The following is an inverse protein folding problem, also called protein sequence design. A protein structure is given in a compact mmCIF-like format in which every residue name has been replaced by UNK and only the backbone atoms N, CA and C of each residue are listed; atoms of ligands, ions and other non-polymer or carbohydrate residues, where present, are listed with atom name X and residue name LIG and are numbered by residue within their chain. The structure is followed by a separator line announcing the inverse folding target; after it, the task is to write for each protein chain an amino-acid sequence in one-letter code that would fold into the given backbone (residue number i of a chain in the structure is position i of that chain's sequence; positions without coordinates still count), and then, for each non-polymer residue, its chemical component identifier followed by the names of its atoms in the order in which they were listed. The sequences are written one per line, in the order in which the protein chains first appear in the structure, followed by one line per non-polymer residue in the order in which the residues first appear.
data_IF_193666260141
#
_entry.id   IF_193666260141
#
_cell.length_a   1.000
_cell.length_b   1.000
_cell.length_c   1.000
_cell.angle_alpha   90.00
_cell.angle_beta   90.00
_cell.angle_gamma   90.00
#
_symmetry.space_group_name_H-M   'P 1'
#
loop_
_entity.id
_entity.type
_entity.pdbx_description
1 polymer ?
#
# COMPACT_ATOMS: atom_id res chain seq x y z
N UNK A 1 -4.03 3.80 -15.62
CA UNK A 1 -3.90 4.24 -14.92
C UNK A 1 -2.57 3.90 -14.22
N UNK A 2 -2.61 5.22 -13.42
CA UNK A 2 -0.78 4.97 -12.98
C UNK A 2 -1.12 4.95 -11.45
N UNK A 3 -0.43 3.61 -11.47
CA UNK A 3 -0.44 3.00 -9.77
C UNK A 3 0.00 4.04 -8.69
N UNK A 4 0.32 5.27 -8.39
CA UNK A 4 1.44 5.83 -7.80
C UNK A 4 1.02 7.19 -8.27
N UNK A 5 0.92 8.10 -7.22
CA UNK A 5 0.73 9.50 -7.23
C UNK A 5 1.88 9.74 -6.39
N UNK A 6 2.52 10.69 -6.78
CA UNK A 6 3.60 11.47 -6.60
C UNK A 6 3.54 13.47 -5.86
N UNK A 7 3.34 13.57 -4.80
CA UNK A 7 3.78 15.41 -4.94
C UNK A 7 5.30 15.54 -3.83
N UNK A 8 5.79 16.49 -4.87
CA UNK A 8 6.99 16.60 -4.54
C UNK A 8 7.51 17.91 -3.54
N UNK A 9 7.63 17.61 -2.43
CA UNK A 9 8.02 18.19 -1.42
C UNK A 9 9.53 18.84 -1.43
N UNK A 10 9.96 19.63 -0.49
CA UNK A 10 11.35 20.47 -0.48
C UNK A 10 11.84 19.90 0.55
N UNK A 11 11.33 19.83 1.48
CA UNK A 11 11.46 19.18 3.29
C UNK A 11 12.53 17.93 2.90
N UNK A 12 13.20 17.30 4.14
CA UNK A 12 13.51 15.89 4.39
C UNK A 12 12.47 14.69 4.25
N UNK A 13 11.38 15.06 4.86
CA UNK A 13 10.29 14.50 5.26
C UNK A 13 9.28 13.76 3.48
N UNK A 14 9.40 12.63 3.69
CA UNK A 14 8.74 11.07 2.86
C UNK A 14 7.49 11.04 3.79
N UNK A 15 6.59 10.93 2.98
CA UNK A 15 4.89 10.48 3.63
C UNK A 15 4.60 9.31 2.04
N UNK A 16 4.74 8.18 3.38
CA UNK A 16 4.42 7.00 2.34
C UNK A 16 2.76 6.51 2.95
N UNK A 17 1.99 6.26 1.41
CA UNK A 17 1.11 6.83 1.70
C UNK A 17 0.28 5.09 1.01
N UNK A 18 0.55 3.97 1.36
CA UNK A 18 -0.01 2.61 0.91
C UNK A 18 -1.15 2.08 0.93
N UNK A 19 -2.00 2.20 1.23
CA UNK A 19 -3.65 2.05 1.40
C UNK A 19 -4.88 2.66 1.64
N UNK A 20 -4.57 3.96 1.38
CA UNK A 20 -5.21 4.87 0.84
C UNK A 20 -6.50 4.88 -0.41
N UNK A 21 -5.50 4.14 -1.45
CA UNK A 21 -6.37 3.46 -2.55
C UNK A 21 -7.37 2.84 -3.00
N UNK A 22 -8.26 3.22 -3.69
CA UNK A 22 -9.27 2.40 -4.15
C UNK A 22 -9.56 1.77 -5.40
N UNK A 23 -8.46 1.69 -6.20
CA UNK A 23 -8.81 1.17 -8.12
C UNK A 23 -8.90 -0.40 -7.41
N UNK A 24 -9.46 -1.11 -8.06
CA UNK A 24 -9.58 -2.52 -8.37
C UNK A 24 -9.84 -2.44 -10.19
N UNK A 25 -9.13 -3.16 -10.76
CA UNK A 25 -9.39 -4.01 -12.15
C UNK A 25 -10.84 -4.58 -12.44
N UNK A 26 -11.69 -4.06 -13.19
CA UNK A 26 -12.96 -4.63 -13.09
C UNK A 26 -12.99 -6.30 -13.14
N UNK A 27 -11.91 -6.78 -13.94
CA UNK A 27 -11.82 -8.23 -13.87
C UNK A 27 -12.17 -8.85 -12.36
N UNK A 28 -11.14 -8.05 -11.73
CA UNK A 28 -10.54 -8.72 -10.11
C UNK A 28 -11.98 -8.13 -9.63
N UNK A 29 -12.47 -6.84 -9.48
CA UNK A 29 -13.83 -6.52 -8.79
C UNK A 29 -14.93 -7.73 -8.90
N UNK A 30 -14.82 -7.80 -10.37
CA UNK A 30 -15.80 -8.93 -10.42
C UNK A 30 -15.48 -10.40 -9.63
N UNK A 31 -14.47 -10.82 -9.40
CA UNK A 31 -14.60 -11.58 -8.46
C UNK A 31 -14.19 -12.07 -6.84
N UNK A 32 -14.72 -10.40 -6.56
CA UNK A 32 -15.10 -10.23 -5.38
C UNK A 32 -16.05 -10.63 -5.36
N UNK A 33 -17.04 -10.94 -3.75
CA UNK A 33 -17.88 -11.13 -2.90
C UNK A 33 -18.34 -9.84 -2.37
N UNK A 34 -19.76 -9.47 -1.91
CA UNK A 34 -19.80 -8.23 -1.11
C UNK A 34 -19.06 -7.80 -0.10
N UNK A 35 -18.39 -8.54 0.78
CA UNK A 35 -17.22 -7.93 2.02
C UNK A 35 -15.99 -7.61 0.79
N UNK A 36 -15.47 -7.97 0.03
CA UNK A 36 -14.40 -7.90 -0.91
C UNK A 36 -14.31 -6.31 -2.09
N UNK A 37 -16.23 -6.13 -1.99
CA UNK A 37 -16.14 -5.41 -3.54
C UNK A 37 -16.17 -3.44 -1.95
N UNK A 38 -16.82 -4.24 -0.65
CA UNK A 38 -16.80 -2.90 0.59
C UNK A 38 -15.43 -2.21 0.60
N UNK A 39 -14.51 -3.03 0.14
CA UNK A 39 -12.78 -2.31 0.57
C UNK A 39 -12.86 -1.55 1.95
N UNK A 40 -13.36 -2.46 3.30
CA UNK A 40 -13.47 -2.01 3.98
C UNK A 40 -12.13 -1.44 5.06
N UNK A 41 -10.67 -2.45 4.66
CA UNK A 41 -9.71 -2.03 5.53
C UNK A 41 -9.25 -1.02 4.42
N UNK A 42 -9.49 0.04 3.93
CA UNK A 42 -8.94 0.89 2.98
C UNK A 42 -8.41 2.36 4.56
N UNK A 43 -7.47 2.63 4.42
CA UNK A 43 -7.02 3.70 4.84
C UNK A 43 -7.87 5.33 4.35
N UNK A 44 -9.26 5.09 4.40
CA UNK A 44 -9.86 6.87 4.21
C UNK A 44 -9.83 7.56 4.58
N UNK A 45 -9.71 8.49 3.72
CA UNK A 45 -9.12 10.05 3.86
C UNK A 45 -7.95 10.17 4.31
N UNK A 46 -7.17 9.08 4.30
CA UNK A 46 -5.76 9.40 5.35
C UNK A 46 -4.80 10.73 4.41
N UNK A 47 -5.08 11.05 3.06
CA UNK A 47 -4.79 11.82 2.27
C UNK A 47 -4.89 13.29 2.84
N UNK A 48 -5.98 12.98 3.04
CA UNK A 48 -7.09 14.32 3.73
C UNK A 48 -6.42 14.26 5.05
N UNK A 49 -6.23 13.86 6.02
CA UNK A 49 -5.97 13.84 7.60
C UNK A 49 -4.29 14.06 8.07
N UNK A 50 -3.41 14.19 6.64
CA UNK A 50 -1.98 14.39 6.36
C UNK A 50 -1.54 15.63 5.72
N UNK A 51 -2.72 16.17 4.81
CA UNK A 51 -2.72 17.51 4.24
C UNK A 51 -2.26 18.45 5.54
N UNK A 52 -0.90 19.20 4.77
CA UNK A 52 -0.91 20.79 5.48
C UNK A 52 -0.03 20.29 6.68
N UNK A 53 -0.11 18.91 7.12
CA UNK A 53 0.11 18.92 9.04
C UNK A 53 2.09 18.58 8.62
N UNK A 54 2.74 17.80 7.91
CA UNK A 54 3.76 18.44 7.64
C UNK A 54 4.25 19.41 6.04
N UNK A 55 4.22 20.40 6.32
CA UNK A 55 4.59 21.60 5.26
C UNK A 55 6.30 20.59 4.26
N UNK A 56 5.86 20.94 2.92
CA UNK A 56 6.90 20.50 2.51
C UNK A 56 7.26 19.51 1.93
N UNK A 57 6.61 18.10 2.91
CA UNK A 57 6.87 17.02 2.92
C UNK A 57 6.49 16.41 1.09
N UNK A 58 7.26 15.28 0.86
CA UNK A 58 7.24 14.70 -0.35
C UNK A 58 6.21 13.37 -0.09
N UNK A 59 5.14 13.34 -0.64
CA UNK A 59 3.93 12.51 -0.57
C UNK A 59 4.53 11.51 -1.47
N UNK A 60 4.09 9.78 -1.63
CA UNK A 60 3.93 8.87 -2.09
C UNK A 60 2.92 8.14 -2.20
N UNK A 61 1.59 8.35 -3.14
CA UNK A 61 0.50 7.59 -2.60
C UNK A 61 -0.02 6.52 -3.69
N UNK A 62 -0.26 5.32 -2.63
CA UNK A 62 -1.12 4.03 -3.82
C UNK A 62 -1.91 4.20 -4.00
N UNK A 63 -2.41 4.16 -5.51
CA UNK A 63 -4.25 4.54 -6.40
C UNK A 63 -4.27 3.52 -5.77
N UNK A 64 -4.40 2.20 -6.16
CA UNK A 64 -4.92 1.00 -6.02
C UNK A 64 -4.95 0.64 -4.21
N UNK A 65 -6.07 -0.37 -4.41
CA UNK A 65 -6.40 -0.94 -3.07
C UNK A 65 -5.50 -1.52 -2.92
N UNK A 66 -5.84 -2.03 -1.30
CA UNK A 66 -4.69 -2.96 -0.93
C UNK A 66 -5.40 -4.12 -1.15
N UNK A 67 -6.54 -4.65 -1.27
CA UNK A 67 -7.41 -5.92 -1.92
C UNK A 67 -6.90 -6.40 -3.28
N UNK A 68 -6.46 -5.47 -3.86
CA UNK A 68 -5.72 -6.00 -5.33
C UNK A 68 -4.04 -6.31 -4.79
N UNK A 69 -3.48 -5.73 -4.01
CA UNK A 69 -2.17 -6.26 -3.83
C UNK A 69 -1.61 -5.23 -2.14
N UNK A 70 -1.30 -6.00 -1.26
CA UNK A 70 -1.00 -4.72 -0.16
C UNK A 70 1.07 -4.32 -0.02
N UNK A 71 0.46 -3.01 -0.45
CA UNK A 71 1.98 -2.52 -0.96
C UNK A 71 2.64 -2.42 0.32
N UNK A 72 2.45 -2.88 1.56
CA UNK A 72 2.88 -3.03 2.99
C UNK A 72 3.50 -4.00 3.22
N UNK A 73 3.42 -5.32 2.58
CA UNK A 73 3.80 -6.77 2.27
C UNK A 73 4.97 -6.81 1.64
N UNK A 74 5.79 -7.77 2.64
CA UNK A 74 7.33 -7.90 1.97
C UNK A 74 6.89 -9.54 0.76
N UNK A 75 7.15 -9.03 -0.60
CA UNK A 75 6.88 -10.20 -1.80
C UNK A 75 7.18 -11.10 -1.36
N UNK A 76 8.37 -11.50 -0.50
CA UNK A 76 9.14 -12.86 -0.35
C UNK A 76 7.66 -13.17 0.07
N UNK A 77 7.25 -13.17 1.34
CA UNK A 77 6.12 -13.91 2.15
C UNK A 77 6.97 -13.39 3.42
N UNK A 78 8.09 -12.81 3.80
CA UNK A 78 8.27 -12.82 5.09
C UNK A 78 7.41 -12.02 5.90
N UNK A 79 7.32 -12.45 6.83
CA UNK A 79 6.50 -11.60 8.57
C UNK A 79 7.10 -11.23 9.37
N UNK A 80 7.28 -10.10 9.46
CA UNK A 80 7.92 -9.25 11.16
C UNK A 80 6.88 -10.22 12.23
N UNK A 81 5.95 -10.52 12.04
CA UNK A 81 5.45 -11.23 13.49
C UNK A 81 5.03 -12.53 13.43
N UNK A 82 5.33 -13.52 13.19
CA UNK A 82 5.14 -14.82 13.32
C UNK A 82 4.41 -15.29 14.62
N UNK A 83 3.09 -15.98 13.93
CA UNK A 83 1.81 -16.24 14.74
C UNK A 83 0.93 -14.80 15.00
N UNK A 84 0.70 -13.47 14.14
CA UNK A 84 0.05 -12.60 13.89
C UNK A 84 -0.62 -12.72 12.62
N UNK A 85 -2.51 -12.55 12.74
CA UNK A 85 -3.28 -12.83 11.93
C UNK A 85 -2.55 -11.73 10.80
N UNK A 86 -1.52 -12.16 9.96
CA UNK A 86 -1.37 -11.00 8.60
C UNK A 86 -1.88 -11.33 7.64
N UNK A 87 -2.50 -10.23 6.98
CA UNK A 87 -3.05 -10.55 5.32
C UNK A 87 -1.42 -10.53 4.50
N UNK A 88 -1.56 -12.05 3.49
CA UNK A 88 -1.02 -12.14 2.21
C UNK A 88 -0.70 -10.85 1.50
N UNK A 89 0.39 -11.14 0.44
CA UNK A 89 0.64 -10.09 -0.44
C UNK A 89 -0.48 -9.41 -1.13
N UNK A 90 -1.39 -10.44 -1.76
CA UNK A 90 -2.75 -10.32 -2.36
C UNK A 90 -3.98 -11.17 -1.03
N UNK A 91 -4.24 -10.08 -0.25
CA UNK A 91 -5.47 -10.53 0.71
C UNK A 91 -6.32 -11.69 0.27
N UNK A 92 -7.19 -12.57 0.79
CA UNK A 92 -7.80 -13.51 0.50
C UNK A 92 -9.19 -13.14 1.13
N UNK A 93 -8.73 -12.46 2.68
CA UNK A 93 -9.43 -12.15 4.04
C UNK A 93 -9.50 -10.96 4.31
N UNK A 94 -10.32 -10.40 4.72
CA UNK A 94 -9.81 -8.72 5.56
C UNK A 94 -9.76 -8.95 6.64
N UNK A 95 -9.40 -7.61 7.56
CA UNK A 95 -9.07 -7.77 8.78
C UNK A 95 -9.63 -8.48 10.03
N UNK A 96 -10.83 -8.65 9.98
CA UNK A 96 -11.97 -9.59 10.86
C UNK A 96 -12.17 -11.03 10.10
N UNK A 97 -10.97 -11.21 9.15
CA UNK A 97 -11.08 -12.85 8.57
C UNK A 97 -12.11 -13.13 7.80
N UNK A 98 -12.85 -11.97 7.67
CA UNK A 98 -14.12 -12.95 6.65
C UNK A 98 -13.66 -12.91 5.10
N UNK A 99 -13.40 -13.95 4.50
CA UNK A 99 -13.28 -13.98 2.74
C UNK A 99 -14.01 -12.94 1.82
N UNK A 100 -12.73 -12.07 0.93
CA UNK A 100 -12.58 -10.98 0.40
C UNK A 100 -13.55 -11.56 -1.03
N UNK A 101 -13.43 -12.90 -1.69
CA UNK A 101 -13.22 -13.15 -2.83
C UNK A 101 -14.66 -14.05 -3.16
N UNK A 102 -14.91 -14.51 -3.60
CA UNK A 102 -16.45 -15.48 -4.50
C UNK A 102 -15.69 -17.14 -4.52
N UNK A 103 -16.20 -18.22 -3.83
CA UNK A 103 -15.40 -19.39 -3.70
C UNK A 103 -15.20 -19.55 -4.97
N UNK A 104 -13.74 -19.99 -5.03
CA UNK A 104 -12.91 -20.61 -6.00
C UNK A 104 -12.41 -19.34 -6.86
N UNK A 105 -12.43 -18.04 -6.65
CA UNK A 105 -12.16 -17.16 -7.48
C UNK A 105 -10.73 -16.35 -6.72
N UNK A 106 -10.35 -17.20 -5.79
CA UNK A 106 -8.88 -15.99 -5.03
C UNK A 106 -8.34 -16.18 -5.92
N UNK A 107 -6.53 -14.91 -5.82
CA UNK A 107 -5.92 -15.15 -6.66
C UNK A 107 -4.80 -16.63 -6.78
N UNK A 108 -4.28 -17.04 -8.34
CA UNK A 108 -3.52 -17.70 -7.96
C UNK A 108 -2.32 -17.30 -8.12
N UNK A 109 -0.39 -18.09 -8.06
CA UNK A 109 0.33 -17.55 -8.27
C UNK A 109 0.81 -16.79 -9.62
N UNK A 110 0.00 -17.14 -10.74
CA UNK A 110 0.19 -16.15 -11.93
C UNK A 110 -0.44 -14.35 -11.38
N UNK A 111 -1.44 -14.54 -10.98
CA UNK A 111 -2.10 -13.26 -10.53
C UNK A 111 -1.40 -12.38 -9.60
N UNK A 112 -1.01 -13.49 -8.72
CA UNK A 112 0.01 -12.57 -7.83
C UNK A 112 1.38 -12.19 -8.43
N UNK A 113 1.94 -12.58 -9.24
CA UNK A 113 3.07 -12.18 -9.83
C UNK A 113 2.92 -11.23 -10.59
N UNK A 114 1.29 -10.96 -11.36
CA UNK A 114 1.53 -10.39 -12.85
C UNK A 114 1.30 -8.62 -11.71
N UNK A 115 0.35 -9.00 -10.37
CA UNK A 115 -0.42 -7.57 -9.47
C UNK A 115 1.54 -7.02 -8.83
N UNK A 116 2.11 -8.08 -8.58
CA UNK A 116 3.58 -7.54 -8.07
C UNK A 116 4.19 -6.61 -9.04
N UNK A 117 4.17 -7.06 -9.98
CA UNK A 117 4.96 -6.24 -11.40
C UNK A 117 3.98 -4.74 -11.54
N UNK A 118 2.98 -5.40 -11.88
CA UNK A 118 2.40 -4.10 -11.96
C UNK A 118 2.02 -2.82 -11.08
N UNK A 119 1.80 -3.19 -9.81
CA UNK A 119 1.51 -2.27 -9.02
C UNK A 119 2.66 -2.25 -7.53
N UNK A 120 2.29 -2.98 -6.85
CA UNK A 120 3.56 -3.29 -5.98
C UNK A 120 4.86 -2.79 -6.38
N UNK A 121 5.89 -3.59 -7.20
CA UNK A 121 7.13 -2.97 -7.57
C UNK A 121 6.96 -1.72 -8.52
N UNK A 122 5.61 -1.24 -9.21
CA UNK A 122 6.18 -0.09 -9.63
C UNK A 122 5.72 0.90 -8.13
N UNK A 123 5.37 0.67 -6.81
CA UNK A 123 4.77 1.77 -5.69
C UNK A 123 6.86 1.45 -5.38
N UNK A 124 7.18 1.12 -5.10
CA UNK A 124 8.43 1.03 -4.50
C UNK A 124 9.20 1.45 -5.33
N UNK A 125 9.65 1.36 -6.58
CA UNK A 125 10.24 1.54 -7.39
C UNK A 125 10.20 3.44 -7.06
N UNK A 126 8.97 3.63 -7.07
CA UNK A 126 8.88 5.89 -6.97
C UNK A 126 9.40 5.92 -5.72
N UNK A 127 8.88 5.17 -5.18
CA UNK A 127 9.21 5.30 -3.37
C UNK A 127 10.87 5.46 -3.15
N UNK A 128 11.07 4.41 -3.67
CA UNK A 128 12.73 4.38 -3.75
C UNK A 128 13.54 5.84 -4.71
N UNK A 129 12.93 6.19 -5.76
CA UNK A 129 13.47 6.76 -6.50
C UNK A 129 13.17 8.28 -5.56
N UNK A 130 12.12 8.76 -4.69
CA UNK A 130 11.88 10.03 -4.33
C UNK A 130 12.95 9.79 -2.78
N UNK A 131 12.99 8.58 -1.67
CA UNK A 131 14.45 8.68 -0.95
C UNK A 131 15.60 9.17 -1.70
N UNK A 132 15.92 8.64 -2.79
CA UNK A 132 17.30 8.42 -3.63
C UNK A 132 17.22 10.46 -3.71
N UNK A 133 15.77 10.87 -4.24
CA UNK A 133 15.74 12.55 -4.27
C UNK A 133 16.08 13.02 -3.47
N UNK A 134 15.59 13.62 -2.12
CA UNK A 134 15.66 13.53 -0.88
C UNK A 134 16.83 13.47 -0.30
N UNK A 135 17.57 12.59 -0.33
CA UNK A 135 18.61 12.25 0.48
C UNK A 135 19.51 12.89 -0.93
N UNK A 136 19.80 13.03 -1.69
CA UNK A 136 20.31 13.79 -2.45
C UNK A 136 20.17 15.67 -2.57
N UNK A 137 19.33 16.05 -1.72
CA UNK A 137 19.10 17.66 -1.65
C UNK A 137 19.31 17.76 -0.39
N UNK A 138 19.11 17.10 0.84
CA UNK A 138 18.83 17.38 2.38
C UNK A 138 20.17 16.96 3.43
N UNK A 139 20.81 15.62 2.23
CA UNK A 139 21.60 14.62 3.41
C UNK A 139 20.88 13.98 4.25
N UNK A 140 19.84 13.89 4.69
CA UNK A 140 19.21 13.31 5.55
C UNK A 140 18.00 13.27 5.10
N UNK A 141 17.36 11.88 5.26
CA UNK A 141 15.75 11.69 4.48
C UNK A 141 15.23 10.92 6.45
N UNK A 142 13.86 11.34 6.39
CA UNK A 142 13.06 10.41 7.22
C UNK A 142 11.79 10.08 6.60
N UNK A 143 11.77 9.05 6.12
CA UNK A 143 10.69 8.43 5.43
C UNK A 143 9.27 7.65 6.43
N UNK A 144 8.02 8.26 6.71
CA UNK A 144 7.21 7.56 7.70
C UNK A 144 5.96 7.21 6.68
N UNK A 145 5.83 5.69 6.76
CA UNK A 145 5.05 5.38 6.18
C UNK A 145 3.63 5.10 7.16
N UNK A 146 3.27 5.67 6.57
CA UNK A 146 1.30 6.58 6.99
C UNK A 146 0.48 5.03 6.78
N UNK A 147 -0.44 4.21 7.83
CA UNK A 147 -1.32 3.40 7.69
C UNK A 147 -1.71 2.88 9.45
N UNK A 148 -3.35 3.40 8.86
CA UNK A 148 -3.91 2.83 10.06
C UNK A 148 -4.23 1.60 10.28
N UNK A 149 -2.90 0.94 10.97
CA UNK A 149 -2.89 -0.30 12.01
C UNK A 149 -2.93 -0.11 13.18
N UNK A 150 -3.46 -1.03 14.19
CA UNK A 150 -3.55 -1.10 15.62
C UNK A 150 -1.67 -1.39 15.97
N UNK A 151 -1.03 -1.46 15.02
CA UNK A 151 0.46 -1.51 15.53
C UNK A 151 0.97 -0.57 14.66
N UNK A 152 1.98 0.18 15.32
CA UNK A 152 3.17 0.93 15.26
C UNK A 152 4.50 0.21 14.39
N UNK A 153 4.31 0.04 13.04
CA UNK A 153 6.09 -0.58 12.59
C UNK A 153 6.85 0.94 12.42
N UNK A 154 7.63 0.55 13.27
CA UNK A 154 9.03 1.58 13.16
C UNK A 154 9.92 1.03 11.98
N UNK A 155 9.70 1.91 10.72
CA UNK A 155 10.93 1.47 9.50
C UNK A 155 11.67 2.95 9.76
N UNK A 156 12.81 2.21 9.89
CA UNK A 156 13.98 3.50 9.76
C UNK A 156 14.85 2.64 8.71
N UNK A 157 14.52 3.22 7.52
CA UNK A 157 15.54 3.28 6.11
C UNK A 157 16.69 3.75 6.12
#
# INVERSE_FOLDING_TARGET
MNPVQISEGKSSVILSQPHGGTFIPSKLFNRLNECGRAIADTDWHINRLYNGLLPDATVVQATFSRYLIDANRDPSGSTLYPGQNTTELCPIVDFDGQPIYQNGAEPNAQDVEIRRQIYHSVYHTALTKQVKRVRKKTRDCLAFRLSFHPFPLPFFV
#
